data_IF_565449009555
#
_entry.id   IF_565449009555
#
_cell.length_a   1.000
_cell.length_b   1.000
_cell.length_c   1.000
_cell.angle_alpha   90.00
_cell.angle_beta   90.00
_cell.angle_gamma   90.00
#
_symmetry.space_group_name_H-M   'P 1'
#
loop_
_entity.id
_entity.type
_entity.pdbx_description
1 polymer ?
#
# COMPACT_ATOMS: atom_id res chain seq x y z
N UNK A 1 -5.05 0.49 -9.20
CA UNK A 1 -3.58 0.58 -8.71
C UNK A 1 -4.02 1.14 -6.94
N UNK A 2 -3.54 0.68 -6.27
CA UNK A 2 -3.81 1.51 -4.65
C UNK A 2 -2.53 1.53 -4.60
N UNK A 3 -1.85 2.48 -3.92
CA UNK A 3 -0.29 2.80 -3.21
C UNK A 3 -0.84 3.00 -1.28
N UNK A 4 0.09 2.00 -0.79
CA UNK A 4 0.03 2.29 0.22
C UNK A 4 1.46 2.55 1.00
N UNK A 5 1.89 3.47 1.82
CA UNK A 5 3.43 4.17 2.28
C UNK A 5 3.15 3.68 4.00
N UNK A 6 4.02 2.92 4.50
CA UNK A 6 4.57 2.33 5.84
C UNK A 6 5.31 3.12 5.93
N UNK A 7 5.47 3.56 7.76
CA UNK A 7 7.03 3.65 8.07
C UNK A 7 7.04 3.19 9.52
N UNK A 8 6.38 2.51 10.13
CA UNK A 8 6.44 1.72 11.56
C UNK A 8 4.85 2.85 12.25
N UNK A 9 4.96 3.90 11.74
CA UNK A 9 3.93 4.57 12.87
C UNK A 9 2.56 5.33 12.13
N UNK A 10 3.25 5.55 10.77
CA UNK A 10 1.89 6.38 9.60
C UNK A 10 1.73 5.91 8.96
N UNK A 11 0.62 5.07 8.58
CA UNK A 11 0.49 4.38 6.79
C UNK A 11 -0.80 5.58 6.54
N UNK A 12 -0.14 5.65 5.01
CA UNK A 12 -0.93 6.15 3.90
C UNK A 12 -1.38 5.21 3.23
N UNK A 13 -2.73 5.59 2.46
CA UNK A 13 -3.34 5.20 1.58
C UNK A 13 -3.75 5.86 0.53
N UNK A 14 -4.15 5.73 -0.83
CA UNK A 14 -4.69 6.08 -1.79
C UNK A 14 -6.34 5.66 -2.04
N UNK A 15 -7.10 6.79 -2.16
CA UNK A 15 -8.46 6.33 -2.69
C UNK A 15 -8.68 5.91 -3.85
N UNK A 16 -8.26 6.06 -4.69
CA UNK A 16 -8.45 5.39 -6.09
C UNK A 16 -8.71 3.98 -6.31
N UNK A 17 -9.55 3.99 -7.12
CA UNK A 17 -9.55 2.09 -7.55
C UNK A 17 -9.79 1.72 -8.75
N UNK A 18 -9.40 1.11 -9.64
CA UNK A 18 -9.52 0.63 -11.02
C UNK A 18 -11.11 0.06 -11.17
N UNK A 19 -11.60 0.32 -12.03
CA UNK A 19 -13.00 -0.62 -12.37
C UNK A 19 -12.66 -0.82 -14.30
N UNK A 20 -12.41 -2.16 -14.12
CA UNK A 20 -12.94 -2.50 -16.10
C UNK A 20 -14.09 -3.26 -15.90
N UNK A 21 -14.72 -2.62 -17.04
CA UNK A 21 -16.15 -2.88 -17.63
C UNK A 21 -15.73 -3.64 -18.49
N UNK A 22 -16.10 -4.71 -18.92
CA UNK A 22 -16.00 -5.74 -20.32
C UNK A 22 -16.63 -4.99 -21.64
N UNK A 23 -17.55 -4.31 -21.18
CA UNK A 23 -18.39 -3.75 -22.11
C UNK A 23 -17.96 -2.04 -22.81
N UNK A 24 -16.58 -1.34 -22.35
CA UNK A 24 -16.25 -0.78 -22.21
C UNK A 24 -14.56 -0.60 -22.89
N UNK A 25 -14.51 -0.94 -24.48
CA UNK A 25 -13.24 -1.03 -24.55
C UNK A 25 -12.42 0.15 -25.46
N UNK A 26 -11.06 -0.28 -25.51
CA UNK A 26 -9.97 0.64 -26.08
C UNK A 26 -10.64 0.02 -27.73
N UNK A 27 -9.52 1.05 -28.49
CA UNK A 27 -9.64 1.29 -29.99
C UNK A 27 -8.92 -1.03 -30.43
N UNK A 28 -8.88 -1.19 -29.61
CA UNK A 28 -8.18 -2.36 -29.85
C UNK A 28 -9.09 -3.64 -29.15
N UNK A 29 -9.96 -3.32 -28.74
CA UNK A 29 -11.05 -4.27 -28.57
C UNK A 29 -11.04 -4.49 -27.55
N UNK A 30 -9.94 -4.50 -26.14
CA UNK A 30 -9.46 -4.44 -24.70
C UNK A 30 -10.56 -3.48 -23.94
N UNK A 31 -10.90 -4.54 -22.45
CA UNK A 31 -11.64 -3.53 -21.56
C UNK A 31 -10.42 -2.48 -21.19
N UNK A 32 -11.14 -1.25 -21.31
CA UNK A 32 -10.58 0.00 -20.64
C UNK A 32 -10.81 0.34 -19.51
N UNK A 33 -10.17 0.41 -18.87
CA UNK A 33 -10.26 0.40 -16.83
C UNK A 33 -10.49 2.39 -16.89
N UNK A 34 -11.07 2.18 -16.03
CA UNK A 34 -11.54 3.33 -15.37
C UNK A 34 -11.00 3.66 -13.93
N UNK A 35 -10.36 5.00 -13.73
CA UNK A 35 -10.30 5.59 -11.74
C UNK A 35 -10.88 6.37 -11.28
N UNK A 36 -11.89 5.98 -10.38
CA UNK A 36 -12.30 5.88 -9.43
C UNK A 36 -11.83 6.36 -8.07
N UNK A 37 -12.19 7.61 -7.94
CA UNK A 37 -11.94 8.14 -6.32
C UNK A 37 -13.23 7.14 -5.42
N UNK A 38 -12.41 6.54 -4.39
CA UNK A 38 -13.78 6.04 -3.62
C UNK A 38 -14.21 7.03 -2.32
N UNK A 39 -15.57 6.68 -2.04
CA UNK A 39 -15.99 7.43 -0.86
C UNK A 39 -15.68 7.02 0.71
N UNK A 40 -15.51 5.64 0.32
CA UNK A 40 -14.99 5.26 1.56
C UNK A 40 -13.49 4.82 2.19
N UNK A 41 -12.86 4.87 3.34
CA UNK A 41 -11.13 4.33 3.21
C UNK A 41 -11.12 3.01 2.99
N UNK A 42 -9.85 2.78 3.02
CA UNK A 42 -9.14 1.43 2.12
C UNK A 42 -8.16 1.27 3.92
N UNK A 43 -8.50 2.09 4.63
CA UNK A 43 -7.96 1.81 5.91
C UNK A 43 -9.05 1.06 6.61
N UNK A 44 -8.88 0.00 7.41
CA UNK A 44 -10.26 -0.41 8.07
C UNK A 44 -8.98 -0.61 9.75
N UNK A 45 -10.39 -0.28 10.56
CA UNK A 45 -9.36 -0.06 12.06
C UNK A 45 -10.35 -1.28 12.97
N UNK A 46 -9.51 -2.04 13.40
CA UNK A 46 -10.36 -3.46 14.71
C UNK A 46 -10.74 -2.08 15.77
N UNK A 47 -10.17 -0.43 16.06
CA UNK A 47 -11.17 0.32 16.30
C UNK A 47 -12.40 0.64 16.36
N UNK A 48 -12.85 0.62 15.10
CA UNK A 48 -14.20 0.87 14.50
C UNK A 48 -14.80 -0.48 14.27
N UNK A 49 -14.41 -1.08 14.75
CA UNK A 49 -14.88 -2.64 14.44
C UNK A 49 -15.09 -3.82 15.25
N UNK A 50 -15.72 -4.53 15.48
CA UNK A 50 -15.39 -5.48 16.56
C UNK A 50 -14.35 -6.70 16.33
N UNK A 51 -13.65 -6.03 15.83
CA UNK A 51 -12.45 -7.28 15.21
C UNK A 51 -11.57 -7.92 16.78
N UNK A 52 -11.70 -8.92 17.21
CA UNK A 52 -10.44 -9.75 17.59
C UNK A 52 -9.66 -10.59 17.44
N UNK A 53 -9.43 -10.82 15.91
CA UNK A 53 -8.69 -11.49 15.31
C UNK A 53 -7.02 -11.01 15.76
N UNK A 54 -6.11 -12.11 15.30
CA UNK A 54 -4.74 -12.23 15.59
C UNK A 54 -4.29 -12.46 14.40
N UNK A 55 -2.91 -12.15 14.50
CA UNK A 55 -1.82 -12.48 13.78
C UNK A 55 -0.35 -12.91 14.61
N UNK A 56 -0.09 -14.28 14.23
CA UNK A 56 0.46 -14.87 15.50
C UNK A 56 0.41 -14.61 16.90
N UNK A 57 -1.18 -14.83 17.16
CA UNK A 57 -1.07 -14.36 19.14
C UNK A 57 -1.33 -12.96 19.06
N UNK A 58 -0.61 -11.73 18.26
CA UNK A 58 -1.16 -10.81 18.52
C UNK A 58 -2.46 -9.59 18.05
N UNK A 59 -3.07 -8.99 18.86
CA UNK A 59 -4.10 -8.23 18.10
C UNK A 59 -4.41 -7.85 16.73
N UNK A 60 -4.86 -8.09 15.96
CA UNK A 60 -4.83 -7.08 14.91
C UNK A 60 -5.11 -5.09 14.99
N UNK A 61 -4.45 -4.15 14.82
CA UNK A 61 -5.06 -3.01 14.82
C UNK A 61 -5.55 -2.69 13.70
N UNK A 62 -4.88 -2.53 12.40
CA UNK A 62 -5.61 -2.08 11.03
C UNK A 62 -5.28 -3.22 10.38
N UNK A 63 -6.11 -3.42 8.98
CA UNK A 63 -5.88 -3.87 7.86
C UNK A 63 -5.85 -2.62 6.85
N UNK A 64 -5.50 -3.33 5.33
CA UNK A 64 -5.43 -2.21 3.96
C UNK A 64 -5.12 -3.68 2.85
N UNK A 65 -5.17 -3.52 2.01
CA UNK A 65 -4.98 -4.12 0.88
C UNK A 65 -4.76 -3.44 -0.14
N UNK A 66 -3.77 -4.28 -0.77
CA UNK A 66 -3.49 -3.47 -3.21
C UNK A 66 -3.73 -4.55 -3.64
N UNK A 67 -3.96 -4.14 -4.86
CA UNK A 67 -4.37 -5.29 -6.08
C UNK A 67 -6.31 -5.44 -6.14
N UNK A 68 -6.03 -6.42 -6.70
CA UNK A 68 -7.55 -6.71 -7.11
C UNK A 68 -8.74 -6.91 -5.85
N UNK A 69 -9.74 -6.48 -5.33
CA UNK A 69 -10.39 -6.05 -4.46
C UNK A 69 -11.64 -7.16 -4.35
N UNK A 70 -11.82 -8.57 -4.74
CA UNK A 70 -13.15 -9.36 -4.94
C UNK A 70 -13.02 -9.87 -3.70
N UNK A 71 -11.93 -10.44 -3.65
CA UNK A 71 -12.03 -11.15 -1.49
C UNK A 71 -11.92 -10.38 -0.64
N UNK A 72 -11.74 -8.78 -0.44
CA UNK A 72 -11.60 -7.57 0.06
C UNK A 72 -12.38 -8.26 1.44
N UNK A 73 -14.10 -8.88 1.19
CA UNK A 73 -14.85 -8.60 1.83
C UNK A 73 -14.70 -10.34 3.00
N UNK A 74 -14.49 -11.28 2.15
CA UNK A 74 -13.73 -12.66 3.02
C UNK A 74 -12.98 -12.27 3.88
N UNK A 75 -11.91 -11.13 3.93
CA UNK A 75 -10.71 -10.77 4.57
C UNK A 75 -11.59 -10.12 5.52
N UNK A 76 -12.13 -9.27 5.27
CA UNK A 76 -13.33 -8.41 6.80
C UNK A 76 -14.44 -9.12 7.48
N UNK A 77 -14.66 -10.35 6.84
CA UNK A 77 -15.66 -11.35 7.72
C UNK A 77 -14.62 -12.24 8.76
N UNK A 78 -13.47 -12.58 8.06
CA UNK A 78 -12.22 -13.47 8.98
C UNK A 78 -11.77 -12.57 9.71
N UNK A 79 -11.17 -11.21 9.41
CA UNK A 79 -11.29 -10.37 10.36
C UNK A 79 -11.85 -10.16 11.97
N UNK A 80 -13.55 -11.02 11.51
CA UNK A 80 -14.35 -10.72 12.56
C UNK A 80 -14.33 -11.84 13.41
N UNK A 81 -13.86 -12.97 12.78
CA UNK A 81 -14.01 -14.32 13.62
C UNK A 81 -13.33 -14.72 14.46
N UNK A 82 -12.23 -13.62 14.94
CA UNK A 82 -11.40 -13.35 16.14
C UNK A 82 -10.21 -14.53 15.95
N UNK A 83 -10.00 -15.39 14.23
CA UNK A 83 -9.30 -16.29 14.78
C UNK A 83 -7.87 -16.16 14.14
N UNK A 84 -7.08 -16.67 14.55
CA UNK A 84 -5.41 -16.43 14.34
C UNK A 84 -4.87 -16.40 12.84
N UNK A 85 -4.70 -15.19 11.56
CA UNK A 85 -3.89 -15.48 10.55
C UNK A 85 -3.49 -16.27 10.35
N UNK A 86 -2.39 -17.06 11.31
CA UNK A 86 -1.52 -17.95 11.33
C UNK A 86 -2.02 -19.21 10.91
N UNK A 87 -3.29 -19.32 11.32
CA UNK A 87 -4.23 -20.47 11.41
C UNK A 87 -4.77 -21.18 9.70
N UNK A 88 -5.03 -19.57 9.64
CA UNK A 88 -5.77 -19.64 7.88
C UNK A 88 -3.93 -19.85 7.13
N UNK A 89 -2.91 -19.67 7.03
CA UNK A 89 -2.15 -20.02 6.59
C UNK A 89 -1.33 -21.74 6.06
N UNK A 90 -2.14 -22.18 7.47
CA UNK A 90 -2.05 -23.51 7.55
C UNK A 90 -3.18 -24.45 6.71
N UNK A 91 -4.54 -23.44 6.78
CA UNK A 91 -5.61 -24.12 6.03
C UNK A 91 -5.62 -22.82 4.75
N UNK A 92 -5.08 -22.62 4.37
CA UNK A 92 -5.12 -21.66 3.27
C UNK A 92 -5.16 -22.46 1.94
N UNK A 93 -4.75 -23.92 2.14
CA UNK A 93 -4.36 -24.67 0.91
C UNK A 93 -6.20 -25.04 0.63
N UNK A 94 -6.83 -25.06 1.76
CA UNK A 94 -8.69 -25.10 1.11
C UNK A 94 -9.43 -23.87 1.33
N UNK A 95 -8.66 -22.93 1.01
CA UNK A 95 -8.51 -21.21 0.80
C UNK A 95 -8.07 -20.83 -0.28
N UNK A 96 -7.23 -21.37 -1.25
CA UNK A 96 -6.43 -20.82 -2.48
C UNK A 96 -7.48 -20.37 -3.42
N UNK A 97 -8.83 -20.96 -3.69
CA UNK A 97 -9.62 -20.04 -4.20
C UNK A 97 -10.47 -18.60 -3.69
N UNK A 98 -10.16 -18.18 -2.45
CA UNK A 98 -10.44 -17.12 -1.75
C UNK A 98 -9.42 -15.68 -1.64
N UNK A 99 -8.36 -16.21 -2.17
CA UNK A 99 -6.67 -15.30 -2.85
C UNK A 99 -6.67 -14.93 -3.71
N UNK A 100 -6.97 -13.77 -4.70
CA UNK A 100 -6.36 -13.31 -5.69
C UNK A 100 -4.77 -13.22 -5.50
N UNK A 101 -4.13 -13.82 -6.70
CA UNK A 101 -2.96 -13.79 -6.82
C UNK A 101 -1.94 -12.40 -6.96
N UNK A 102 -3.68 -11.45 -7.53
CA UNK A 102 -2.74 -10.38 -7.97
C UNK A 102 -3.23 -9.06 -6.47
N UNK A 103 -3.54 -9.66 -5.41
CA UNK A 103 -3.47 -8.75 -4.12
C UNK A 103 -2.67 -8.96 -3.14
N UNK A 104 -2.29 -8.27 -2.36
CA UNK A 104 -1.32 -8.15 -1.17
C UNK A 104 -2.51 -7.48 -0.17
N UNK A 105 -1.98 -8.70 1.12
CA UNK A 105 -3.06 -8.37 2.15
C UNK A 105 -2.33 -7.53 3.03
N UNK A 106 -2.83 -6.28 3.86
CA UNK A 106 -1.46 -5.75 4.56
C UNK A 106 -2.40 -5.55 6.13
N UNK A 107 -1.63 -6.21 7.17
CA UNK A 107 -2.42 -6.60 8.28
C UNK A 107 -1.21 -5.68 9.18
N UNK A 108 -1.86 -4.98 10.63
CA UNK A 108 -0.79 -4.27 11.08
C UNK A 108 -1.39 -4.55 12.49
N UNK A 109 -0.18 -5.03 13.44
CA UNK A 109 -0.59 -5.64 14.73
C UNK A 109 -0.36 -4.36 16.15
N UNK A 110 -0.64 -5.31 17.27
CA UNK A 110 -0.49 -4.50 18.41
C UNK A 110 0.81 -3.89 18.62
N UNK A 111 1.87 -4.72 18.19
CA UNK A 111 3.22 -4.05 18.30
C UNK A 111 3.59 -2.94 17.23
N UNK A 112 2.77 -2.86 16.45
CA UNK A 112 3.34 -2.25 15.56
C UNK A 112 4.06 -2.86 14.33
N UNK A 113 3.87 -3.90 14.10
CA UNK A 113 4.49 -4.88 13.19
C UNK A 113 3.81 -5.02 12.40
N UNK A 114 3.99 -4.85 10.56
CA UNK A 114 3.58 -5.20 9.48
C UNK A 114 3.57 -6.25 8.90
N UNK A 115 2.19 -7.04 8.80
CA UNK A 115 2.86 -8.19 8.32
C UNK A 115 1.91 -8.07 6.49
N UNK A 116 2.69 -8.96 5.77
CA UNK A 116 1.68 -8.77 4.55
C UNK A 116 1.75 -10.29 4.31
N UNK A 117 0.90 -10.45 3.11
CA UNK A 117 0.14 -11.64 2.95
C UNK A 117 0.15 -11.60 1.53
N UNK A 118 0.66 -12.47 1.01
CA UNK A 118 0.18 -12.35 -0.50
C UNK A 118 0.11 -14.38 -0.64
N UNK A 119 -0.96 -14.23 -2.35
CA UNK A 119 -1.22 -15.65 -2.75
C UNK A 119 -0.26 -15.73 -3.97
N UNK A 120 0.14 -16.95 -3.82
CA UNK A 120 1.10 -16.72 -4.95
C UNK A 120 0.62 -18.27 -5.42
N UNK A 121 0.78 -18.79 -7.06
CA UNK A 121 -0.13 -19.54 -6.94
C UNK A 121 -0.11 -21.02 -7.13
N UNK A 122 1.17 -21.33 -5.88
CA UNK A 122 1.17 -22.81 -4.90
C UNK A 122 1.24 -22.37 -3.45
N UNK A 123 1.59 -21.04 -3.20
CA UNK A 123 1.43 -20.82 -1.12
C UNK A 123 1.16 -19.48 -1.03
N UNK A 124 0.96 -19.65 0.13
CA UNK A 124 0.67 -18.53 0.93
C UNK A 124 1.32 -17.72 1.50
N UNK A 125 2.31 -16.71 1.35
CA UNK A 125 3.02 -16.36 1.75
C UNK A 125 3.19 -14.85 2.70
N UNK A 126 3.56 -15.23 3.89
CA UNK A 126 3.42 -14.00 4.83
C UNK A 126 4.71 -13.74 4.94
N UNK A 127 4.99 -12.24 4.21
CA UNK A 127 6.31 -11.89 4.71
C UNK A 127 6.17 -10.76 5.91
N UNK A 128 7.50 -10.55 6.68
CA UNK A 128 7.18 -9.87 7.54
C UNK A 128 8.60 -8.17 7.74
N UNK A 129 7.98 -7.24 8.15
CA UNK A 129 8.60 -6.19 8.25
C UNK A 129 8.70 -5.70 9.37
N UNK A 130 9.20 -5.95 10.05
CA UNK A 130 9.51 -5.97 11.76
C UNK A 130 9.79 -3.59 11.56
N UNK A 131 9.40 -3.54 12.19
CA UNK A 131 9.61 -1.39 12.64
C UNK A 131 10.58 -1.37 13.74
N UNK A 132 10.63 -0.06 13.42
CA UNK A 132 10.94 1.13 12.93
C UNK A 132 11.28 0.44 11.50
N UNK A 133 10.85 0.40 10.61
CA UNK A 133 11.55 0.87 9.22
C UNK A 133 12.24 2.44 9.01
N UNK A 134 13.04 1.96 9.12
CA UNK A 134 14.41 3.18 8.83
C UNK A 134 14.23 4.64 7.35
N UNK A 135 13.05 3.65 6.97
CA UNK A 135 12.71 4.44 5.41
C UNK A 135 11.06 3.80 5.61
N UNK A 136 9.92 4.68 4.34
CA UNK A 136 8.87 4.22 4.11
C UNK A 136 8.86 3.18 3.72
N UNK A 137 8.16 1.73 3.55
CA UNK A 137 7.85 0.71 2.77
C UNK A 137 6.64 1.07 2.05
N UNK A 138 6.77 0.83 0.82
CA UNK A 138 5.67 1.03 -0.23
C UNK A 138 5.57 -0.10 -0.54
N UNK A 139 4.16 -0.41 -1.32
CA UNK A 139 2.73 -1.28 -1.25
C UNK A 139 2.22 -0.27 -2.93
N UNK A 140 2.28 -1.93 -3.40
CA UNK A 140 0.88 -1.46 -4.53
C UNK A 140 1.35 -2.56 -5.87
N UNK A 141 0.61 -2.37 -6.74
CA UNK A 141 0.36 -3.29 -8.04
C UNK A 141 1.16 -2.32 -9.29
N UNK A 142 1.93 -2.80 -10.08
CA UNK A 142 2.05 -2.60 -11.21
C UNK A 142 3.94 -1.41 -11.25
N UNK A 143 4.17 -1.67 -12.61
CA UNK A 143 5.56 -0.89 -12.94
C UNK A 143 5.76 0.36 -12.02
N UNK A 144 4.42 1.11 -11.44
CA UNK A 144 5.18 2.40 -11.08
C UNK A 144 4.89 2.63 -10.01
N UNK A 145 4.55 1.18 -8.94
CA UNK A 145 5.20 1.07 -7.52
C UNK A 145 6.65 0.62 -7.38
N UNK A 146 7.02 -0.29 -8.41
CA UNK A 146 8.25 -0.80 -8.66
C UNK A 146 9.20 0.16 -8.85
N UNK A 147 8.68 1.03 -9.60
CA UNK A 147 9.75 2.52 -10.52
C UNK A 147 9.74 3.85 -8.90
N UNK A 148 9.05 3.43 -7.88
CA UNK A 148 8.93 4.33 -6.69
C UNK A 148 9.76 3.68 -5.90
N UNK A 149 9.57 2.66 -5.69
CA UNK A 149 10.54 1.65 -4.56
C UNK A 149 12.11 1.94 -5.02
N UNK A 150 12.45 2.06 -6.22
CA UNK A 150 13.61 2.03 -6.88
C UNK A 150 14.29 3.18 -6.54
N UNK A 151 13.43 4.75 -7.13
CA UNK A 151 13.54 5.68 -6.38
C UNK A 151 13.69 6.35 -5.27
N UNK A 152 13.22 5.60 -4.51
CA UNK A 152 12.54 6.16 -2.79
C UNK A 152 14.11 4.68 -1.96
N UNK A 153 14.17 3.97 -2.06
CA UNK A 153 15.17 2.96 -1.67
C UNK A 153 16.82 3.58 -2.15
N UNK A 154 16.90 4.11 -3.27
CA UNK A 154 18.13 4.66 -3.99
C UNK A 154 18.77 6.18 -3.17
N UNK A 155 17.22 6.74 -3.03
CA UNK A 155 17.31 7.87 -2.17
C UNK A 155 17.97 7.96 -0.86
N UNK A 156 17.89 7.11 0.15
CA UNK A 156 18.55 6.79 1.10
C UNK A 156 17.10 7.84 2.16
N UNK A 157 17.43 7.44 3.58
CA UNK A 157 16.60 7.85 5.08
C UNK A 157 15.96 9.28 4.75
N UNK A 158 15.33 9.93 4.09
CA UNK A 158 15.22 11.13 3.81
C UNK A 158 13.46 11.90 3.72
N UNK A 159 12.96 10.46 3.27
CA UNK A 159 11.26 11.40 2.97
C UNK A 159 10.86 10.36 4.10
N UNK A 160 9.76 11.09 4.22
CA UNK A 160 8.43 11.05 5.02
C UNK A 160 7.44 10.33 4.29
N UNK A 161 6.19 9.39 5.10
CA UNK A 161 5.50 8.69 4.10
C UNK A 161 4.36 10.01 3.53
N UNK A 162 4.20 10.69 3.57
CA UNK A 162 3.21 11.78 2.96
C UNK A 162 3.91 12.86 1.74
N UNK A 163 6.10 12.78 1.95
CA UNK A 163 6.65 12.99 0.81
C UNK A 163 6.17 11.99 0.07
N UNK A 164 6.23 10.33 -0.23
CA UNK A 164 6.34 9.66 -0.51
C UNK A 164 5.28 9.41 -1.31
N UNK A 165 4.08 9.40 -0.46
CA UNK A 165 2.52 9.21 -1.09
C UNK A 165 2.07 10.67 -1.96
N UNK A 166 2.67 12.16 -1.95
CA UNK A 166 2.47 12.88 -2.69
C UNK A 166 3.58 12.94 -3.90
N UNK A 167 4.53 12.71 -3.74
CA UNK A 167 5.31 12.47 -5.07
C UNK A 167 4.90 11.27 -5.96
N UNK A 168 4.15 10.19 -5.17
CA UNK A 168 3.97 9.00 -6.62
C UNK A 168 2.44 9.74 -6.61
N UNK A 169 1.84 10.42 -6.40
CA UNK A 169 0.79 10.53 -6.97
C UNK A 169 0.93 12.05 -8.20
N UNK A 170 2.47 12.81 -7.73
CA UNK A 170 2.46 13.74 -9.30
C UNK A 170 3.17 13.05 -10.16
N UNK A 171 3.47 11.95 -9.62
CA UNK A 171 4.74 11.04 -11.27
C UNK A 171 3.90 9.93 -11.92
N UNK A 172 2.32 9.66 -10.90
CA UNK A 172 1.16 8.91 -11.75
C UNK A 172 -0.25 9.60 -11.14
N UNK A 173 -0.78 10.36 -11.92
CA UNK A 173 -1.71 10.30 -11.71
C UNK A 173 -3.53 9.67 -11.76
N UNK A 174 -3.20 8.59 -12.10
CA UNK A 174 -3.93 7.61 -12.11
C UNK A 174 -3.92 7.22 -9.89
N UNK A 175 -3.29 7.48 -9.65
CA UNK A 175 -3.46 7.75 -8.25
C UNK A 175 -4.46 8.75 -7.49
N UNK A 176 -4.42 9.60 -8.18
CA UNK A 176 -5.27 10.42 -7.73
C UNK A 176 -4.51 11.64 -6.93
N UNK A 177 -5.02 12.40 -6.23
CA UNK A 177 -4.84 13.63 -5.07
C UNK A 177 -5.46 13.51 -3.64
N UNK A 178 -6.13 12.60 -3.61
CA UNK A 178 -6.42 12.04 -2.26
C UNK A 178 -5.97 10.94 -1.40
N UNK A 179 -5.92 11.12 -0.22
CA UNK A 179 -5.29 9.54 0.63
C UNK A 179 -5.93 9.82 2.16
N UNK A 180 -6.04 8.89 2.82
CA UNK A 180 -6.19 8.79 3.94
C UNK A 180 -4.85 8.19 4.94
N UNK A 181 -5.05 9.16 6.32
CA UNK A 181 -3.47 8.81 6.62
C UNK A 181 -4.06 8.19 8.35
N UNK A 182 -3.63 7.06 8.89
CA UNK A 182 -3.72 6.63 10.24
C UNK A 182 -2.54 6.53 10.80
N UNK A 183 -2.58 7.28 11.95
CA UNK A 183 -1.26 7.08 12.65
C UNK A 183 -1.26 6.30 14.08
N UNK A 184 -0.52 4.95 14.25
CA UNK A 184 -0.66 4.06 14.62
C UNK A 184 -0.65 3.94 16.09
N UNK A 185 0.64 4.87 16.68
CA UNK A 185 0.61 5.44 17.71
C UNK A 185 -0.61 6.22 18.78
N UNK A 186 -1.35 6.92 17.71
CA UNK A 186 -2.54 7.99 18.19
C UNK A 186 -3.74 7.45 18.08
N UNK A 187 -3.95 6.15 17.31
CA UNK A 187 -4.80 5.67 16.45
C UNK A 187 -5.82 6.43 15.53
N UNK A 188 -5.35 8.02 15.32
CA UNK A 188 -6.56 8.36 14.50
C UNK A 188 -6.36 8.42 13.45
N UNK A 189 -7.44 8.08 12.89
CA UNK A 189 -7.70 7.90 11.35
C UNK A 189 -8.31 9.27 11.27
N UNK A 190 -7.42 10.05 9.54
CA UNK A 190 -7.87 11.28 9.36
C UNK A 190 -8.12 10.59 7.78
N UNK A 191 -9.20 11.02 7.57
CA UNK A 191 -9.89 10.33 6.19
C UNK A 191 -10.03 11.25 5.07
N UNK A 192 -9.73 11.13 3.98
CA UNK A 192 -9.81 12.09 2.96
C UNK A 192 -9.23 13.52 2.43
N UNK A 193 -8.03 13.33 2.53
CA UNK A 193 -7.19 14.38 2.50
C UNK A 193 -7.04 14.53 1.12
N UNK A 194 -7.11 16.01 1.16
CA UNK A 194 -6.76 16.81 -0.19
C UNK A 194 -6.13 18.21 0.43
N UNK A 195 -4.71 17.04 -0.11
CA UNK A 195 -3.84 18.84 0.01
C UNK A 195 -3.59 19.80 -1.27
N UNK A 196 -3.78 21.29 -1.09
CA UNK A 196 -3.56 22.33 -2.40
C UNK A 196 -2.88 22.06 -3.08
N UNK A 197 -2.73 22.14 -4.21
CA UNK A 197 -2.08 22.37 -5.23
C UNK A 197 -0.70 23.30 -4.72
N UNK A 198 -0.71 24.13 -4.12
CA UNK A 198 0.24 24.64 -3.50
C UNK A 198 1.51 24.04 -2.66
N UNK A 199 0.73 23.53 -1.59
CA UNK A 199 0.71 22.61 -0.36
C UNK A 199 1.90 21.28 -0.98
N UNK A 200 1.08 21.03 -1.91
CA UNK A 200 1.71 19.63 -3.43
C UNK A 200 2.72 19.77 -3.37
N UNK A 201 3.03 21.04 -4.65
CA UNK A 201 4.24 21.85 -5.02
C UNK A 201 5.31 21.60 -3.91
N UNK A 202 5.15 22.38 -2.95
CA UNK A 202 5.85 22.82 -2.24
C UNK A 202 7.08 21.37 -1.53
N UNK A 203 5.94 20.42 -1.27
CA UNK A 203 6.21 18.94 -1.17
C UNK A 203 6.89 18.44 -2.02
N UNK A 204 6.90 18.97 -3.19
CA UNK A 204 7.14 17.74 -4.14
C UNK A 204 8.70 18.17 -4.56
N UNK A 205 8.99 20.29 -4.47
CA UNK A 205 10.04 20.78 -4.48
C UNK A 205 10.81 20.11 -3.41
N UNK A 206 10.78 20.11 -2.09
CA UNK A 206 11.41 20.54 -0.99
C UNK A 206 11.63 18.28 -1.31
N UNK A 207 11.29 17.24 -1.92
CA UNK A 207 11.44 16.20 -2.36
C UNK A 207 12.26 15.88 -3.13
N UNK A 208 12.53 16.80 -4.17
CA UNK A 208 13.33 16.71 -5.35
C UNK A 208 15.08 17.47 -5.15
N UNK A 209 14.68 18.04 -3.97
CA UNK A 209 16.10 19.11 -3.38
C UNK A 209 16.82 17.59 -2.52
N UNK A 210 16.34 16.83 -1.46
CA UNK A 210 16.58 15.95 -0.95
C UNK A 210 17.46 14.71 -2.05
N UNK A 211 16.41 14.65 -3.16
CA UNK A 211 17.22 13.67 -4.09
C UNK A 211 18.58 14.61 -4.65
N UNK A 212 18.41 15.29 -5.31
CA UNK A 212 19.67 15.94 -5.86
C UNK A 212 20.53 16.35 -4.93
N UNK A 213 20.74 16.30 -3.58
CA UNK A 213 21.57 16.33 -2.95
C UNK A 213 22.21 15.17 -2.18
N UNK A 214 20.91 13.71 -2.43
CA UNK A 214 21.68 12.81 -1.72
C UNK A 214 22.38 11.74 -3.47
N UNK A 215 21.64 12.30 -4.75
CA UNK A 215 22.53 11.57 -6.07
C UNK A 215 24.15 11.47 -6.07
N UNK A 216 24.64 10.65 -5.71
CA UNK A 216 25.97 10.55 -6.59
C UNK A 216 25.81 10.28 -7.60
N UNK A 217 26.15 10.63 -8.87
CA UNK A 217 26.15 10.22 -10.40
C UNK A 217 27.21 8.59 -9.72
N UNK A 218 26.92 7.50 -10.46
CA UNK A 218 27.46 6.53 -10.58
C UNK A 218 28.73 7.06 -12.19
N UNK A 219 29.89 6.99 -11.82
CA UNK A 219 31.05 7.22 -12.97
C UNK A 219 30.66 5.97 -14.55
N UNK A 220 30.16 6.78 -14.86
CA UNK A 220 29.91 5.86 -16.59
C UNK A 220 30.84 5.34 -16.69
N UNK A 221 30.88 4.10 -16.74
CA UNK A 221 31.69 3.35 -17.35
C UNK A 221 32.62 3.51 -18.63
N UNK A 222 33.87 3.97 -18.79
CA UNK A 222 34.63 4.09 -20.13
C UNK A 222 34.44 3.40 -20.91
N UNK A 223 33.53 3.22 -21.71
CA UNK A 223 33.77 1.68 -23.04
C UNK A 223 34.76 2.00 -23.53
N UNK A 224 36.50 2.26 -23.71
CA UNK A 224 37.37 2.20 -24.36
C UNK A 224 36.89 1.66 -25.89
N UNK A 225 37.00 1.84 -26.94
CA UNK A 225 36.68 1.68 -28.19
C UNK A 225 37.79 1.20 -28.81
#
# INVERSE_FOLDING_TARGET
MTLVVWDGKDLLVDRVTTITQSDITDENGKPKPYYVELDHSKIYLASESNWEAKVWGRKVKAFTMVGDTEYRHCWLNFLETGDDIHSIAETAKNFQHLLSPNAEYIVIDEDDVLHVFQSTHDMFLSNYYSTPARKPIIFGCGEAVEHLNNVFTSASDAFNPLECMVMAQAHYPILGCRFDHWNAKSGVLTRDINLSDRVRQMIVRKAIRKIAVNYKPQPVPIVNR
#
